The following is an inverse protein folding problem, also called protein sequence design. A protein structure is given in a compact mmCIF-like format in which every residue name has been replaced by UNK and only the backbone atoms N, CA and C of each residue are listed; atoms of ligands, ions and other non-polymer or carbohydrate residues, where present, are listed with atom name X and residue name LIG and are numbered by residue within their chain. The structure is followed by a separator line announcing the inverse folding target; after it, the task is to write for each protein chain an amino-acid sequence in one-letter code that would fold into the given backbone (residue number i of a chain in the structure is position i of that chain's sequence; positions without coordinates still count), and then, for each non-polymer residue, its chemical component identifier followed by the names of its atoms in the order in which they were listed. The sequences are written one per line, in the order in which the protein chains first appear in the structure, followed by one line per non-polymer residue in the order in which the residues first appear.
data_IF_193712041565
#
_entry.id   IF_193712041565
#
_cell.length_a   1.000
_cell.length_b   1.000
_cell.length_c   1.000
_cell.angle_alpha   90.00
_cell.angle_beta   90.00
_cell.angle_gamma   90.00
#
_symmetry.space_group_name_H-M   'P 1'
#
loop_
_entity.id
_entity.type
_entity.pdbx_description
1 polymer ?
#
# COMPACT_ATOMS: atom_id res chain seq x y z
N UNK A 1 -25.56 18.56 -37.30
CA UNK A 1 -24.46 19.38 -37.99
C UNK A 1 -24.55 20.55 -38.03
N UNK A 2 -25.47 20.90 -38.89
CA UNK A 2 -25.48 22.65 -39.14
C UNK A 2 -25.78 23.49 -37.90
N UNK A 3 -26.76 22.91 -37.29
CA UNK A 3 -27.39 23.94 -36.26
C UNK A 3 -26.54 24.11 -34.85
N UNK A 4 -25.17 23.22 -34.81
CA UNK A 4 -24.37 23.26 -33.96
C UNK A 4 -22.92 24.55 -34.59
N UNK A 5 -22.71 24.39 -36.04
CA UNK A 5 -21.81 25.22 -36.65
C UNK A 5 -22.35 26.54 -36.85
N UNK A 6 -23.48 27.00 -36.75
CA UNK A 6 -24.11 28.30 -36.57
C UNK A 6 -24.33 28.74 -35.58
N UNK A 7 -24.64 27.97 -34.21
CA UNK A 7 -24.48 28.57 -33.03
C UNK A 7 -22.77 28.92 -32.79
N UNK A 8 -21.76 28.23 -33.41
CA UNK A 8 -20.14 27.81 -33.22
C UNK A 8 -19.72 29.53 -33.58
N UNK A 9 -20.50 29.97 -34.93
CA UNK A 9 -20.29 31.34 -35.65
C UNK A 9 -20.68 32.47 -35.31
N UNK A 10 -21.66 32.48 -34.59
CA UNK A 10 -21.64 33.64 -33.83
C UNK A 10 -20.74 34.17 -32.60
N UNK A 11 -20.30 33.33 -32.21
CA UNK A 11 -19.21 33.63 -30.99
C UNK A 11 -17.65 33.34 -31.31
N UNK A 12 -17.47 33.39 -32.34
CA UNK A 12 -16.23 33.58 -33.46
C UNK A 12 -15.32 32.83 -32.83
N UNK A 13 -15.26 31.42 -32.81
CA UNK A 13 -14.73 30.36 -32.38
C UNK A 13 -14.03 29.33 -33.56
N UNK A 14 -12.82 29.24 -34.03
CA UNK A 14 -11.96 28.52 -35.29
C UNK A 14 -12.63 26.55 -34.71
N UNK A 15 -13.35 25.95 -35.29
CA UNK A 15 -13.26 24.63 -35.30
C UNK A 15 -12.02 23.47 -35.68
N UNK A 16 -11.45 22.77 -35.06
CA UNK A 16 -10.50 21.90 -35.85
C UNK A 16 -11.82 20.49 -35.46
N UNK A 17 -11.31 19.90 -37.08
CA UNK A 17 -12.49 18.57 -36.68
C UNK A 17 -11.63 17.56 -36.90
N UNK A 18 -11.40 16.71 -36.13
CA UNK A 18 -10.75 15.76 -35.58
C UNK A 18 -11.48 14.20 -35.88
N UNK A 19 -10.76 13.30 -36.81
CA UNK A 19 -11.46 12.34 -37.55
C UNK A 19 -10.31 11.15 -37.14
N UNK A 20 -9.08 11.50 -36.97
CA UNK A 20 -8.04 10.29 -36.40
C UNK A 20 -8.65 9.86 -34.87
N UNK A 21 -8.85 8.81 -34.51
CA UNK A 21 -8.91 8.44 -33.16
C UNK A 21 -8.13 8.85 -32.28
N UNK A 22 -6.76 8.45 -32.35
CA UNK A 22 -5.79 8.86 -31.83
C UNK A 22 -5.35 10.37 -31.58
N UNK A 23 -5.97 10.88 -32.13
CA UNK A 23 -5.90 12.47 -32.45
C UNK A 23 -6.88 12.66 -31.56
N UNK A 24 -8.18 12.04 -32.03
CA UNK A 24 -9.71 12.17 -30.92
C UNK A 24 -9.45 11.81 -29.25
N UNK A 25 -8.82 10.97 -29.06
CA UNK A 25 -8.36 10.72 -27.71
C UNK A 25 -7.65 11.94 -27.18
N UNK A 26 -6.45 12.55 -27.87
CA UNK A 26 -5.49 13.47 -26.88
C UNK A 26 -6.56 14.63 -27.06
N UNK A 27 -7.30 15.59 -27.63
CA UNK A 27 -8.24 16.30 -27.90
C UNK A 27 -9.41 16.22 -26.87
N UNK A 28 -9.65 15.20 -26.48
CA UNK A 28 -10.44 14.62 -25.23
C UNK A 28 -9.75 15.00 -23.66
N UNK A 29 -8.21 14.32 -23.81
CA UNK A 29 -7.35 14.53 -22.82
C UNK A 29 -7.35 15.80 -22.72
N UNK A 30 -6.87 16.66 -23.82
CA UNK A 30 -6.71 18.21 -23.45
C UNK A 30 -7.77 18.66 -23.35
N UNK A 31 -8.88 18.47 -23.44
CA UNK A 31 -10.14 18.82 -23.04
C UNK A 31 -10.86 19.13 -21.46
N UNK A 32 -10.68 17.74 -21.05
CA UNK A 32 -10.96 17.58 -19.74
C UNK A 32 -10.29 17.59 -18.93
N UNK A 33 -9.26 18.06 -19.17
CA UNK A 33 -7.60 19.18 -18.30
C UNK A 33 -7.66 20.82 -18.72
N UNK A 34 -7.67 21.00 -19.53
CA UNK A 34 -8.23 22.42 -19.80
C UNK A 34 -9.73 23.15 -19.36
N UNK A 35 -10.17 22.28 -19.59
CA UNK A 35 -11.59 22.85 -18.98
C UNK A 35 -11.74 22.86 -16.92
N UNK A 36 -11.24 21.81 -16.93
CA UNK A 36 -10.96 21.93 -15.12
C UNK A 36 -10.13 23.08 -14.84
N UNK A 37 -9.18 23.38 -15.58
CA UNK A 37 -8.10 24.55 -14.84
C UNK A 37 -9.01 26.12 -15.27
N UNK A 38 -9.74 26.16 -16.40
CA UNK A 38 -10.48 27.60 -16.51
C UNK A 38 -11.89 27.24 -15.26
N UNK A 39 -12.32 26.71 -15.15
CA UNK A 39 -13.38 26.59 -14.02
C UNK A 39 -13.19 26.97 -12.24
N UNK A 40 -11.84 26.40 -12.34
CA UNK A 40 -11.09 27.13 -11.01
C UNK A 40 -10.49 28.47 -10.95
N UNK A 41 -10.44 29.39 -12.06
CA UNK A 41 -9.85 30.85 -12.33
C UNK A 41 -10.64 31.79 -12.23
N UNK A 42 -11.88 31.36 -12.20
CA UNK A 42 -12.89 32.56 -12.19
C UNK A 42 -12.85 33.88 -10.55
N UNK A 43 -13.35 34.76 -11.02
CA UNK A 43 -13.28 35.65 -9.89
C UNK A 43 -13.74 35.44 -8.56
N UNK A 44 -15.01 34.31 -8.79
CA UNK A 44 -16.06 33.60 -8.14
C UNK A 44 -15.28 32.51 -6.91
N UNK A 45 -14.36 32.08 -7.72
CA UNK A 45 -13.76 30.99 -6.70
C UNK A 45 -12.71 31.85 -6.23
N UNK A 46 -12.36 32.36 -6.44
CA UNK A 46 -11.26 33.14 -5.85
C UNK A 46 -11.44 34.16 -4.23
N UNK A 47 -13.01 33.77 -3.83
CA UNK A 47 -13.51 34.52 -3.21
C UNK A 47 -13.63 33.42 -1.78
N UNK A 48 -13.66 31.98 -2.44
CA UNK A 48 -13.79 31.08 -1.35
C UNK A 48 -12.49 30.39 -1.34
N UNK A 49 -12.55 30.64 0.28
CA UNK A 49 -10.66 29.84 0.46
C UNK A 49 -11.75 27.99 0.60
N UNK A 50 -11.88 27.55 -0.47
CA UNK A 50 -11.60 26.21 -0.61
C UNK A 50 -10.64 25.60 -0.45
N UNK A 51 -10.20 25.21 0.79
CA UNK A 51 -8.87 24.08 1.25
C UNK A 51 -9.29 22.64 0.25
N UNK A 52 -9.79 22.97 -1.08
CA UNK A 52 -10.08 21.70 -2.46
C UNK A 52 -8.95 21.10 -2.72
N UNK A 53 -8.13 20.18 -2.22
CA UNK A 53 -7.43 19.53 -3.04
C UNK A 53 -7.43 18.81 -4.00
N UNK A 54 -6.94 19.18 -5.42
CA UNK A 54 -7.87 18.54 -7.03
C UNK A 54 -7.64 17.05 -6.71
N UNK A 55 -7.36 16.54 -5.35
CA UNK A 55 -6.81 15.04 -5.29
C UNK A 55 -8.08 14.18 -5.32
N UNK A 56 -9.59 15.14 -4.89
CA UNK A 56 -10.79 14.56 -4.17
C UNK A 56 -11.63 13.91 -5.76
N UNK A 57 -11.01 14.91 -7.03
CA UNK A 57 -12.40 14.79 -7.69
C UNK A 57 -12.19 14.03 -9.32
N UNK A 58 -10.36 13.18 -9.20
CA UNK A 58 -9.92 12.16 -9.98
C UNK A 58 -10.78 11.26 -9.90
N UNK A 59 -12.17 10.39 -9.38
CA UNK A 59 -12.76 9.38 -9.61
C UNK A 59 -14.56 9.56 -10.19
N UNK A 60 -14.39 10.85 -10.18
CA UNK A 60 -16.21 10.96 -10.10
C UNK A 60 -16.81 11.52 -12.16
N UNK A 61 -17.11 10.30 -12.40
CA UNK A 61 -17.61 10.36 -13.67
C UNK A 61 -19.15 11.55 -13.69
N UNK A 62 -18.77 12.78 -13.85
CA UNK A 62 -19.67 14.07 -14.53
C UNK A 62 -20.25 13.43 -15.20
N UNK A 63 -21.83 13.19 -14.86
CA UNK A 63 -23.33 13.27 -15.75
C UNK A 63 -24.07 14.36 -15.11
N UNK A 64 -24.16 15.22 -16.19
CA UNK A 64 -25.66 16.11 -16.25
C UNK A 64 -26.67 15.79 -15.40
N UNK A 65 -27.38 16.42 -14.46
CA UNK A 65 -28.83 15.90 -14.04
C UNK A 65 -27.83 15.05 -12.68
N UNK A 66 -27.76 15.12 -11.87
CA UNK A 66 -27.49 15.11 -10.13
C UNK A 66 -28.63 15.26 -9.47
N UNK A 67 -29.74 14.24 -9.27
CA UNK A 67 -29.81 13.70 -7.85
C UNK A 67 -29.07 13.10 -7.02
N UNK A 68 -27.86 13.39 -6.26
CA UNK A 68 -27.30 12.58 -5.67
C UNK A 68 -27.32 10.98 -5.52
N UNK A 69 -26.16 10.64 -6.33
CA UNK A 69 -26.08 8.93 -5.67
C UNK A 69 -25.08 8.52 -5.00
N UNK A 70 -24.32 9.20 -4.73
CA UNK A 70 -24.09 9.35 -2.77
C UNK A 70 -25.15 9.60 -2.34
N UNK A 71 -25.69 8.72 -1.62
CA UNK A 71 -25.74 8.85 -0.24
C UNK A 71 -24.72 9.31 0.50
N UNK A 72 -24.67 10.74 0.98
CA UNK A 72 -23.75 10.78 2.21
C UNK A 72 -23.82 9.75 3.20
N UNK A 73 -22.30 8.73 3.83
CA UNK A 73 -22.93 7.82 4.42
C UNK A 73 -23.17 8.40 5.29
N UNK A 74 -24.33 7.18 5.48
CA UNK A 74 -25.30 7.55 7.16
C UNK A 74 -24.53 7.34 8.76
N UNK A 75 -24.26 8.53 9.18
CA UNK A 75 -22.99 8.37 9.97
C UNK A 75 -23.07 6.52 10.81
N UNK A 76 -23.58 5.82 10.69
CA UNK A 76 -24.02 4.45 10.79
C UNK A 76 -23.10 3.92 9.89
N UNK A 77 -22.74 4.08 8.45
CA UNK A 77 -21.80 3.54 7.90
C UNK A 77 -20.30 3.53 7.65
N UNK A 78 -20.34 5.47 7.81
CA UNK A 78 -19.05 5.92 8.36
C UNK A 78 -18.32 5.31 9.77
N UNK A 79 -19.28 5.05 10.36
CA UNK A 79 -18.68 4.20 12.02
C UNK A 79 -18.48 2.76 11.77
N UNK A 80 -18.80 2.18 10.56
CA UNK A 80 -18.50 0.58 10.00
C UNK A 80 -16.93 0.54 9.75
N UNK A 81 -17.02 1.28 8.53
CA UNK A 81 -15.17 1.60 8.08
C UNK A 81 -14.57 1.51 9.28
N UNK A 82 -14.56 2.36 10.21
CA UNK A 82 -14.01 2.68 11.00
C UNK A 82 -13.92 1.48 11.94
N UNK A 83 -14.72 0.96 12.38
CA UNK A 83 -15.01 -0.48 13.56
C UNK A 83 -14.33 -1.38 13.04
N UNK A 84 -13.84 -1.40 11.41
CA UNK A 84 -13.63 -2.66 10.68
C UNK A 84 -12.08 -2.79 9.91
N UNK A 85 -11.71 -1.14 9.90
CA UNK A 85 -10.46 -1.28 10.10
C UNK A 85 -9.10 -1.48 11.45
N UNK A 86 -8.06 -2.05 11.14
CA UNK A 86 -6.66 -2.58 11.86
C UNK A 86 -7.00 -1.01 12.72
N UNK A 87 -6.43 -1.24 14.34
CA UNK A 87 -5.95 -0.36 15.26
C UNK A 87 -4.83 0.57 14.68
N UNK A 88 -5.14 1.86 14.94
CA UNK A 88 -4.15 3.18 14.41
C UNK A 88 -2.98 2.47 15.15
N UNK A 89 -1.78 2.12 14.33
CA UNK A 89 -0.47 1.33 14.61
C UNK A 89 0.48 2.09 14.33
N UNK A 90 1.46 2.51 14.59
CA UNK A 90 2.76 2.81 14.19
C UNK A 90 3.79 1.90 14.50
N UNK A 91 4.48 1.23 14.04
CA UNK A 91 5.91 0.04 14.42
C UNK A 91 6.20 0.61 15.39
N UNK A 92 7.00 1.88 14.80
CA UNK A 92 8.22 2.91 15.72
C UNK A 92 7.66 2.67 17.40
N UNK A 93 6.21 2.68 17.64
CA UNK A 93 5.98 2.47 19.10
C UNK A 93 5.72 0.84 19.61
N UNK A 94 6.78 0.16 19.01
CA UNK A 94 6.23 -1.04 19.46
C UNK A 94 7.77 -1.75 20.89
N UNK A 95 8.29 -0.68 20.22
CA UNK A 95 9.89 -0.37 20.86
C UNK A 95 11.38 -1.85 19.97
N UNK A 96 12.24 -1.70 20.47
CA UNK A 96 13.21 -2.49 19.80
C UNK A 96 13.76 -3.71 21.18
N UNK A 97 15.13 -4.32 20.76
CA UNK A 97 16.05 -4.71 21.51
C UNK A 97 16.14 -4.26 23.35
N UNK A 98 16.66 -2.52 22.79
CA UNK A 98 17.04 -1.56 24.11
C UNK A 98 15.72 -0.90 24.53
N UNK A 99 15.20 -0.77 23.44
CA UNK A 99 14.09 -0.05 23.94
C UNK A 99 12.30 -0.65 24.64
N UNK A 100 12.17 -0.16 25.36
CA UNK A 100 10.79 -0.50 25.86
C UNK A 100 9.36 -0.03 25.20
N UNK A 101 8.53 -0.96 24.32
CA UNK A 101 7.15 -0.53 24.14
C UNK A 101 6.84 0.76 24.76
N UNK A 102 5.98 1.40 24.21
CA UNK A 102 5.05 2.69 24.75
C UNK A 102 4.01 2.34 24.82
N UNK A 103 3.27 0.96 23.77
CA UNK A 103 1.42 1.15 23.85
C UNK A 103 1.09 0.01 24.88
N UNK A 104 -0.28 -0.17 24.60
CA UNK A 104 -0.83 -0.79 25.21
C UNK A 104 -1.34 -2.32 24.30
N UNK A 105 -1.31 -3.30 24.88
CA UNK A 105 -1.07 -4.98 24.02
C UNK A 105 -2.44 -5.04 23.30
N UNK A 106 -3.33 -4.49 23.73
CA UNK A 106 -4.76 -4.34 23.06
C UNK A 106 -4.36 -3.58 21.65
N UNK A 107 -3.92 -2.85 21.48
CA UNK A 107 -3.62 -1.96 20.41
C UNK A 107 -2.64 -2.16 19.64
N UNK A 108 -1.77 -3.32 19.73
CA UNK A 108 -0.60 -3.82 19.59
C UNK A 108 -1.47 -4.66 18.25
N UNK A 109 -1.56 -4.93 16.72
CA UNK A 109 -1.54 -5.81 16.10
C UNK A 109 -1.40 -7.01 16.49
N UNK A 110 -2.41 -8.01 16.06
CA UNK A 110 -2.11 -9.29 16.42
C UNK A 110 -1.86 -9.85 14.96
N UNK A 111 -0.78 -9.48 14.27
CA UNK A 111 -0.94 -9.79 12.68
C UNK A 111 0.31 -9.05 11.98
N UNK A 112 -0.04 -8.34 11.01
CA UNK A 112 1.38 -7.82 10.51
C UNK A 112 0.95 -5.88 10.26
N UNK A 113 2.11 -5.82 10.46
CA UNK A 113 2.25 -4.34 10.00
C UNK A 113 3.54 -3.71 9.05
N UNK A 114 3.80 -3.02 8.18
CA UNK A 114 4.34 -2.80 7.19
C UNK A 114 4.61 -1.41 7.09
N UNK A 115 5.82 -1.00 7.60
CA UNK A 115 5.58 0.76 7.44
C UNK A 115 7.14 1.53 7.23
N UNK A 116 8.01 0.46 6.51
CA UNK A 116 9.36 1.48 6.20
C UNK A 116 9.18 1.81 4.67
N UNK A 117 10.31 2.64 4.55
CA UNK A 117 10.09 3.22 3.10
C UNK A 117 11.51 2.48 2.50
N UNK A 118 11.23 2.73 1.47
CA UNK A 118 12.36 1.70 0.58
C UNK A 118 14.00 2.57 0.54
N UNK A 119 14.65 2.45 0.91
CA UNK A 119 16.18 3.19 0.46
C UNK A 119 16.51 2.55 -1.19
N UNK A 120 16.55 4.01 -1.94
CA UNK A 120 16.85 3.64 -3.35
C UNK A 120 18.55 3.58 -3.81
N UNK A 121 18.75 3.20 -4.00
CA UNK A 121 20.34 3.59 -4.88
C UNK A 121 20.54 4.40 -6.02
N UNK A 122 19.40 5.14 -6.51
CA UNK A 122 19.22 5.84 -7.53
C UNK A 122 17.65 6.92 -7.32
N UNK A 123 18.26 7.97 -8.37
CA UNK A 123 16.66 9.45 -8.14
C UNK A 123 15.87 8.94 -9.11
N UNK A 124 14.55 8.24 -8.68
CA UNK A 124 13.32 8.26 -9.70
C UNK A 124 12.96 9.36 -10.14
N UNK A 125 12.81 9.63 -11.50
CA UNK A 125 12.45 11.26 -12.03
C UNK A 125 10.83 10.64 -12.43
N UNK A 126 10.53 9.09 -13.00
CA UNK A 126 9.08 9.45 -13.53
C UNK A 126 8.89 7.37 -13.64
N UNK A 127 7.68 7.24 -13.40
CA UNK A 127 6.77 6.49 -13.64
C UNK A 127 6.16 5.67 -14.69
N UNK A 128 6.64 4.32 -15.61
CA UNK A 128 5.68 4.40 -16.43
C UNK A 128 5.03 2.58 -16.36
N UNK A 129 3.60 3.00 -16.48
CA UNK A 129 2.62 1.53 -16.58
C UNK A 129 2.30 1.31 -18.12
N UNK A 130 3.21 0.00 -18.23
CA UNK A 130 2.63 -0.79 -19.65
C UNK A 130 2.79 -2.17 -19.63
N UNK A 131 2.35 -3.18 -20.51
CA UNK A 131 2.16 -4.19 -20.16
C UNK A 131 2.22 -5.02 -19.20
N UNK A 132 1.48 -4.29 -18.26
CA UNK A 132 1.02 -4.83 -16.68
C UNK A 132 2.03 -4.57 -15.97
N UNK A 133 3.03 -3.85 -16.29
CA UNK A 133 4.22 -3.86 -15.39
C UNK A 133 4.42 -2.32 -15.16
N UNK A 134 5.35 -1.76 -13.80
CA UNK A 134 5.57 -0.87 -13.41
C UNK A 134 7.49 -0.59 -13.75
N UNK A 135 7.53 0.40 -14.44
CA UNK A 135 8.54 0.62 -14.86
C UNK A 135 9.05 2.22 -14.46
N UNK A 136 10.73 2.28 -13.97
CA UNK A 136 11.24 3.28 -13.29
C UNK A 136 11.66 4.34 -14.01
N UNK A 137 11.95 4.97 -14.23
CA UNK A 137 13.05 6.22 -15.37
C UNK A 137 13.56 6.85 -14.27
N UNK A 138 14.72 6.83 -14.42
CA UNK A 138 15.62 7.72 -13.62
C UNK A 138 15.94 9.28 -14.14
N UNK A 139 16.91 9.90 -13.46
CA UNK A 139 16.99 11.33 -13.77
C UNK A 139 17.86 11.25 -15.39
N UNK A 140 18.54 10.14 -15.48
CA UNK A 140 18.98 10.29 -16.96
C UNK A 140 17.93 9.62 -18.15
N UNK A 141 16.77 9.40 -17.90
CA UNK A 141 15.69 8.97 -18.85
C UNK A 141 16.35 7.29 -18.94
N UNK A 142 17.00 6.45 -18.35
CA UNK A 142 17.41 5.19 -18.04
C UNK A 142 15.79 4.47 -17.92
N UNK A 143 15.41 3.59 -18.25
CA UNK A 143 14.69 2.82 -17.38
C UNK A 143 15.24 1.59 -16.81
N UNK A 144 14.54 1.21 -15.61
CA UNK A 144 14.51 0.22 -14.63
C UNK A 144 13.31 -0.81 -14.54
N UNK A 145 13.51 -1.93 -15.13
CA UNK A 145 12.62 -2.50 -14.95
C UNK A 145 12.71 -3.15 -13.11
N UNK A 146 11.49 -3.12 -12.83
CA UNK A 146 11.08 -3.98 -11.06
C UNK A 146 10.76 -5.52 -11.44
N UNK A 147 10.72 -6.55 -10.17
CA UNK A 147 10.42 -7.58 -10.47
C UNK A 147 8.99 -8.03 -10.60
N UNK A 148 8.40 -9.14 -10.86
CA UNK A 148 7.18 -9.18 -11.24
C UNK A 148 6.48 -9.38 -10.21
N UNK A 149 5.32 -8.47 -10.19
CA UNK A 149 4.20 -8.78 -9.53
C UNK A 149 2.66 -8.66 -9.93
N UNK A 150 1.76 -9.79 -9.79
CA UNK A 150 0.10 -9.38 -10.53
C UNK A 150 -0.33 -7.83 -10.24
N UNK A 151 -0.87 -7.53 -11.73
CA UNK A 151 -1.21 -6.23 -11.83
C UNK A 151 -1.91 -6.11 -10.55
N UNK A 152 -3.06 -6.88 -10.42
CA UNK A 152 -4.25 -6.64 -8.98
C UNK A 152 -3.44 -6.48 -7.74
N UNK A 153 -2.38 -7.56 -7.42
CA UNK A 153 -1.78 -6.81 -5.88
C UNK A 153 -0.94 -5.98 -6.23
N UNK A 154 -0.30 -5.65 -6.93
CA UNK A 154 0.46 -4.33 -7.17
C UNK A 154 -0.69 -3.18 -6.98
N UNK A 155 -1.67 -3.20 -7.64
CA UNK A 155 -2.64 -1.79 -6.93
C UNK A 155 -2.98 -2.13 -5.89
N UNK A 156 -3.30 -2.97 -5.17
CA UNK A 156 -4.14 -3.45 -4.27
C UNK A 156 -2.63 -2.87 -2.95
N UNK A 157 -1.66 -2.99 -2.98
CA UNK A 157 -0.59 -2.69 -2.16
C UNK A 157 -0.33 -0.83 -2.40
N UNK A 158 -0.64 -0.50 -3.83
CA UNK A 158 -0.94 1.04 -3.83
C UNK A 158 -1.77 1.92 -3.40
N UNK A 159 -3.29 1.11 -3.53
CA UNK A 159 -4.30 1.69 -2.37
C UNK A 159 -4.01 1.89 -0.79
N UNK A 160 -3.39 0.51 -0.47
CA UNK A 160 -3.20 0.48 1.03
C UNK A 160 -1.94 1.84 1.07
N UNK A 161 -1.36 1.77 0.45
CA UNK A 161 0.09 2.97 0.75
C UNK A 161 0.04 4.24 1.04
N UNK A 162 -1.39 4.69 -0.06
CA UNK A 162 -2.33 5.95 0.06
C UNK A 162 -3.25 5.98 0.83
N UNK A 163 -3.76 5.20 1.28
CA UNK A 163 -4.87 5.42 2.19
C UNK A 163 -3.87 4.98 3.68
N UNK A 164 -2.69 4.35 4.06
CA UNK A 164 -2.29 3.94 5.09
C UNK A 164 -1.56 5.55 5.45
N UNK A 165 -0.97 6.16 4.53
CA UNK A 165 -0.35 7.16 4.96
C UNK A 165 -1.73 8.64 5.24
N UNK A 166 -2.67 8.38 4.67
CA UNK A 166 -3.82 9.32 5.16
C UNK A 166 -3.99 9.07 6.68
N UNK A 167 -4.29 7.99 6.84
CA UNK A 167 -5.05 7.55 8.30
C UNK A 167 -3.61 7.29 8.93
N UNK A 168 -1.87 7.53 9.09
CA UNK A 168 -0.92 7.30 9.78
C UNK A 168 -1.20 6.00 10.47
N UNK A 169 -1.18 5.00 10.04
CA UNK A 169 -1.34 3.82 10.43
C UNK A 169 -0.49 2.63 9.34
N UNK A 170 0.29 1.63 10.14
CA UNK A 170 1.11 0.70 9.24
C UNK A 170 0.59 -0.40 9.41
N UNK A 171 -0.48 -1.03 10.32
CA UNK A 171 -1.08 -2.03 10.45
C UNK A 171 -2.33 -2.47 9.17
N UNK A 172 -1.94 -3.69 8.79
CA UNK A 172 -2.08 -4.29 7.75
C UNK A 172 -3.60 -5.33 8.29
N UNK A 173 -2.94 -6.54 9.14
CA UNK A 173 -3.46 -7.39 9.72
C UNK A 173 -4.12 -7.20 11.38
N UNK A 174 -4.71 -7.03 11.93
CA UNK A 174 -5.26 -7.48 13.24
C UNK A 174 -6.06 -8.70 13.77
N UNK A 175 -5.52 -9.61 14.07
CA UNK A 175 -6.29 -11.02 15.04
C UNK A 175 -6.04 -10.58 16.48
N UNK A 176 -7.29 -10.20 17.06
CA UNK A 176 -7.66 -10.12 18.61
C UNK A 176 -7.37 -11.89 19.43
N UNK A 177 -7.23 -11.79 20.31
CA UNK A 177 -7.30 -12.85 21.27
C UNK A 177 -8.49 -13.16 20.86
N UNK A 178 -9.99 -13.33 20.69
CA UNK A 178 -10.91 -13.51 20.16
C UNK A 178 -10.79 -14.07 18.65
N UNK A 179 -9.90 -14.24 18.29
CA UNK A 179 -9.58 -14.30 17.03
C UNK A 179 -10.58 -13.78 15.55
N UNK A 180 -10.99 -12.62 16.15
CA UNK A 180 -11.53 -11.52 15.11
C UNK A 180 -10.72 -11.19 14.59
N UNK A 181 -10.74 -10.65 13.12
CA UNK A 181 -9.69 -10.81 12.19
C UNK A 181 -10.23 -8.84 11.58
N UNK A 182 -9.53 -7.99 11.54
CA UNK A 182 -9.14 -6.56 11.22
C UNK A 182 -8.28 -6.78 10.10
N UNK A 183 -8.30 -6.34 8.64
CA UNK A 183 -7.85 -6.11 7.41
C UNK A 183 -8.01 -4.73 7.46
N UNK A 184 -6.72 -4.07 6.70
CA UNK A 184 -6.93 -2.60 6.05
C UNK A 184 -7.92 -3.03 4.72
N UNK A 185 -9.02 -2.13 4.96
CA UNK A 185 -10.12 -2.17 3.98
C UNK A 185 -9.30 -1.77 2.23
N UNK A 186 -8.15 -0.80 2.22
CA UNK A 186 -7.73 -1.25 0.81
C UNK A 186 -6.91 -2.59 -0.08
N UNK A 187 -6.88 -3.96 1.09
CA UNK A 187 -6.66 -5.20 0.83
C UNK A 187 -7.34 -6.22 1.36
N UNK A 188 -8.58 -5.83 1.98
CA UNK A 188 -9.62 -6.52 2.32
C UNK A 188 -10.15 -7.26 0.66
N UNK A 189 -10.59 -8.60 0.74
CA UNK A 189 -10.95 -9.17 -0.42
C UNK A 189 -10.15 -9.18 -1.82
N UNK A 190 -8.95 -8.82 -1.47
CA UNK A 190 -7.63 -8.80 -2.03
C UNK A 190 -6.76 -10.66 -2.35
N UNK A 191 -6.04 -11.02 -3.33
CA UNK A 191 -5.52 -11.96 -3.07
C UNK A 191 -4.36 -11.64 -2.16
N UNK A 192 -4.08 -9.85 -2.32
CA UNK A 192 -2.39 -9.84 -1.31
C UNK A 192 -3.08 -9.63 0.33
N UNK A 193 -3.97 -9.29 0.72
CA UNK A 193 -4.91 -8.88 1.56
C UNK A 193 -4.65 -10.81 2.45
N UNK A 194 -5.64 -11.71 1.50
CA UNK A 194 -5.57 -12.95 1.87
C UNK A 194 -4.22 -13.58 2.14
N UNK A 195 -2.91 -13.26 1.30
CA UNK A 195 -2.05 -13.75 1.42
C UNK A 195 -1.44 -13.30 2.73
N UNK A 196 -1.57 -12.37 2.83
CA UNK A 196 -0.58 -11.66 4.47
C UNK A 196 -1.49 -12.81 5.92
N UNK A 197 -2.90 -12.69 5.44
CA UNK A 197 -3.44 -13.09 6.34
C UNK A 197 -3.34 -14.66 6.87
N UNK A 198 -3.34 -15.57 5.77
CA UNK A 198 -3.03 -16.55 6.33
C UNK A 198 -1.86 -16.62 6.24
N UNK A 199 -0.60 -15.99 6.05
CA UNK A 199 0.89 -16.04 6.79
C UNK A 199 0.93 -15.47 8.11
N UNK A 200 0.56 -14.62 8.41
CA UNK A 200 0.26 -14.85 10.05
C UNK A 200 -0.42 -15.74 10.92
N UNK A 201 -1.22 -16.67 10.33
CA UNK A 201 -2.35 -17.87 10.91
C UNK A 201 -1.57 -18.99 11.19
N UNK A 202 -0.16 -18.81 10.77
CA UNK A 202 0.64 -20.08 10.52
C UNK A 202 1.84 -19.84 11.27
N UNK A 203 1.81 -18.53 12.25
CA UNK A 203 3.46 -18.36 12.89
C UNK A 203 3.01 -19.45 14.62
N UNK A 204 2.19 -19.23 14.67
CA UNK A 204 1.42 -20.12 15.98
C UNK A 204 1.84 -21.89 15.87
N UNK A 205 1.51 -22.64 14.29
CA UNK A 205 2.18 -23.58 14.46
C UNK A 205 3.69 -24.36 14.57
N UNK A 206 4.32 -22.96 14.18
CA UNK A 206 5.70 -23.27 14.52
C UNK A 206 6.11 -23.28 15.74
N UNK A 207 5.76 -22.12 16.76
CA UNK A 207 6.24 -21.49 17.94
C UNK A 207 5.18 -22.16 18.79
N UNK A 208 5.23 -23.19 19.65
CA UNK A 208 4.13 -23.85 20.84
C UNK A 208 4.75 -23.72 21.57
N UNK A 209 6.08 -23.26 22.39
CA UNK A 209 6.76 -23.79 24.09
C UNK A 209 7.04 -21.96 24.30
N UNK A 210 6.09 -21.38 23.74
CA UNK A 210 6.27 -19.44 24.24
C UNK A 210 4.85 -19.20 24.83
N UNK A 211 4.76 -18.70 25.95
CA UNK A 211 3.71 -18.12 26.76
C UNK A 211 3.40 -16.64 25.96
N UNK A 212 2.87 -16.92 24.86
CA UNK A 212 2.71 -15.59 23.88
C UNK A 212 1.39 -15.22 23.43
N UNK A 213 0.59 -14.12 23.17
CA UNK A 213 -0.75 -14.22 23.56
C UNK A 213 -1.15 -13.27 21.94
N UNK A 214 0.14 -13.30 21.39
CA UNK A 214 -0.11 -11.92 19.84
C UNK A 214 1.06 -12.50 19.16
N UNK A 215 1.58 -12.50 17.74
CA UNK A 215 1.74 -12.26 17.02
C UNK A 215 2.49 -11.01 16.08
N UNK A 216 3.24 -10.44 15.61
CA UNK A 216 3.02 -9.23 14.66
C UNK A 216 4.35 -9.50 13.89
N UNK A 217 4.18 -9.67 12.39
CA UNK A 217 5.45 -9.59 11.27
C UNK A 217 5.72 -7.91 11.22
N UNK A 218 6.97 -7.44 10.80
CA UNK A 218 7.13 -6.06 10.67
C UNK A 218 8.57 -5.94 10.05
N UNK A 219 8.36 -5.19 9.11
CA UNK A 219 9.54 -4.80 8.15
C UNK A 219 10.75 -4.17 8.90
N UNK A 220 11.46 -3.70 8.94
CA UNK A 220 12.88 -3.35 9.58
C UNK A 220 14.05 -2.79 8.33
N UNK A 221 13.54 -3.10 7.30
CA UNK A 221 14.49 -2.47 6.45
C UNK A 221 14.34 -2.75 5.42
N UNK A 222 14.14 -1.66 3.98
CA UNK A 222 13.73 -2.65 2.71
C UNK A 222 14.94 -1.48 1.70
N UNK A 223 15.65 -2.40 1.10
CA UNK A 223 17.20 -1.72 -0.17
C UNK A 223 16.26 -2.15 -1.68
N UNK A 224 16.51 -1.43 -2.29
CA UNK A 224 16.55 -1.46 -3.79
C UNK A 224 17.58 -1.16 -4.20
N UNK A 225 17.57 -2.17 -4.91
CA UNK A 225 19.43 -1.68 -5.64
C UNK A 225 19.72 -2.29 -6.96
N UNK A 226 20.47 -2.09 -7.96
CA UNK A 226 20.47 -1.95 -9.41
C UNK A 226 21.18 -3.64 -9.20
N UNK A 227 20.17 -4.69 -10.23
CA UNK A 227 21.13 -6.09 -10.43
C UNK A 227 22.27 -5.99 -11.37
N UNK A 228 23.19 -6.87 -11.22
CA UNK A 228 24.22 -6.70 -11.89
C UNK A 228 23.95 -7.38 -12.99
N UNK A 229 24.56 -6.20 -13.98
CA UNK A 229 24.31 -6.61 -15.71
C UNK A 229 23.18 -6.54 -16.51
N UNK A 230 22.01 -6.24 -15.51
CA UNK A 230 20.83 -5.56 -16.52
C UNK A 230 20.29 -4.30 -16.13
N UNK A 231 19.33 -3.59 -16.70
CA UNK A 231 18.87 -2.50 -16.29
C UNK A 231 17.56 -3.01 -15.32
N UNK A 232 17.45 -3.54 -14.38
CA UNK A 232 16.40 -3.87 -13.44
C UNK A 232 16.88 -3.65 -11.97
N UNK A 233 16.19 -3.36 -11.44
CA UNK A 233 16.18 -3.37 -9.89
C UNK A 233 15.49 -4.81 -8.94
N UNK A 234 16.31 -5.26 -8.23
CA UNK A 234 16.16 -6.06 -6.90
C UNK A 234 15.79 -5.25 -5.68
N UNK A 235 15.56 -5.87 -5.00
CA UNK A 235 15.37 -5.67 -3.37
C UNK A 235 15.68 -6.70 -2.60
N UNK A 236 16.24 -6.04 -1.46
CA UNK A 236 16.37 -6.74 0.02
C UNK A 236 15.50 -6.45 0.81
N UNK A 237 14.57 -7.46 1.65
CA UNK A 237 13.59 -6.73 2.69
C UNK A 237 14.21 -7.91 4.06
N UNK A 238 14.51 -6.69 5.13
CA UNK A 238 14.41 -7.63 6.01
C UNK A 238 13.16 -7.02 7.24
N UNK A 239 12.84 -8.04 8.17
CA UNK A 239 11.68 -8.07 8.91
C UNK A 239 12.09 -8.96 10.13
N UNK A 240 10.69 -8.60 11.23
CA UNK A 240 10.66 -9.35 11.95
C UNK A 240 9.27 -10.11 12.12
N UNK A 241 9.40 -11.09 13.39
CA UNK A 241 8.39 -11.81 13.49
C UNK A 241 8.31 -11.95 14.95
N UNK A 242 7.61 -11.28 15.41
CA UNK A 242 8.11 -10.98 17.34
C UNK A 242 6.59 -11.34 17.89
N UNK A 243 7.07 -12.20 18.65
CA UNK A 243 6.21 -13.28 19.48
C UNK A 243 5.82 -11.91 21.02
N UNK A 244 4.60 -11.83 21.13
CA UNK A 244 3.99 -10.65 22.50
C UNK A 244 3.23 -11.37 23.36
N UNK A 245 3.39 -10.20 24.48
CA UNK A 245 2.64 -10.73 25.98
C UNK A 245 2.35 -9.52 26.65
N UNK A 246 1.27 -9.13 27.14
CA UNK A 246 1.67 -8.02 28.30
C UNK A 246 2.21 -8.46 29.28
N UNK A 247 2.90 -7.19 29.74
CA UNK A 247 3.03 -7.04 31.60
C UNK A 247 2.06 -7.01 32.11
N UNK A 248 2.19 -7.09 33.56
CA UNK A 248 1.34 -6.42 34.49
C UNK A 248 0.55 -4.96 34.21
N UNK A 249 1.07 -3.97 33.74
CA UNK A 249 0.56 -2.83 33.52
C UNK A 249 -0.45 -2.85 31.84
N UNK A 250 -0.60 -4.00 31.17
CA UNK A 250 -0.54 -4.28 29.84
C UNK A 250 -0.78 -3.68 28.76
N UNK A 251 1.10 -3.25 28.76
CA UNK A 251 1.78 -3.19 28.04
C UNK A 251 2.20 -3.87 26.65
N UNK A 252 2.42 -3.79 25.64
CA UNK A 252 2.88 -4.99 25.41
C UNK A 252 4.52 -5.13 25.28
N UNK A 253 4.87 -6.36 25.27
CA UNK A 253 6.12 -6.72 25.46
C UNK A 253 6.55 -7.96 24.59
N UNK A 254 7.60 -7.49 23.85
CA UNK A 254 8.34 -8.40 22.87
C UNK A 254 9.26 -9.75 23.90
N UNK A 255 8.81 -11.01 23.73
CA UNK A 255 8.99 -11.73 24.17
C UNK A 255 10.03 -12.43 23.72
N UNK A 256 10.08 -12.82 22.53
CA UNK A 256 11.11 -13.26 21.18
C UNK A 256 10.96 -12.31 20.08
N UNK A 257 11.64 -12.06 19.13
CA UNK A 257 11.67 -11.50 17.70
C UNK A 257 13.12 -12.29 17.11
N UNK A 258 11.93 -12.49 16.02
CA UNK A 258 12.95 -13.79 15.24
C UNK A 258 13.10 -12.54 13.98
N UNK A 259 14.77 -12.53 13.12
CA UNK A 259 14.87 -11.81 12.58
C UNK A 259 15.58 -12.81 11.24
N UNK A 260 14.81 -11.89 10.32
CA UNK A 260 14.60 -12.56 8.49
C UNK A 260 15.04 -11.79 7.37
N UNK A 261 15.98 -12.16 6.27
CA UNK A 261 16.36 -11.37 5.36
C UNK A 261 15.71 -11.96 4.27
N UNK A 262 14.67 -10.95 3.12
CA UNK A 262 14.32 -11.59 2.40
C UNK A 262 15.26 -11.27 1.12
N UNK A 263 15.26 -12.09 -0.34
CA UNK A 263 16.44 -11.62 -1.50
C UNK A 263 15.40 -11.66 -2.54
N UNK A 264 14.91 -10.75 -3.25
CA UNK A 264 14.22 -10.68 -4.59
C UNK A 264 15.01 -11.60 -5.85
N UNK A 265 16.27 -11.91 -5.85
CA UNK A 265 17.40 -11.89 -6.80
C UNK A 265 16.31 -13.46 -6.65
N UNK A 266 16.80 -14.67 -5.42
CA UNK A 266 17.08 -15.86 -5.37
C UNK A 266 15.30 -16.35 -5.01
N UNK A 267 14.55 -15.31 -4.63
CA UNK A 267 13.54 -15.52 -3.98
C UNK A 267 13.50 -16.69 -2.75
N UNK A 268 14.27 -16.08 -1.36
CA UNK A 268 14.41 -16.88 -0.75
C UNK A 268 14.66 -16.36 0.92
N UNK A 269 14.07 -16.60 1.53
CA UNK A 269 14.23 -15.96 2.96
C UNK A 269 15.14 -16.72 4.06
N UNK A 270 16.02 -16.04 4.90
CA UNK A 270 17.03 -16.23 5.47
C UNK A 270 16.82 -15.87 6.73
N UNK A 271 16.84 -16.58 7.92
CA UNK A 271 17.24 -16.40 9.74
C UNK A 271 18.52 -15.89 9.41
N UNK A 272 18.58 -14.82 10.27
CA UNK A 272 19.82 -14.05 10.79
C UNK A 272 19.79 -13.44 11.76
N UNK A 273 19.03 -13.58 12.75
CA UNK A 273 19.24 -13.55 14.08
C UNK A 273 17.94 -13.70 14.98
N UNK A 274 18.09 -13.74 16.17
CA UNK A 274 16.75 -13.17 17.14
C UNK A 274 17.29 -12.33 18.45
N UNK A 275 16.08 -12.06 19.19
CA UNK A 275 16.46 -11.41 20.42
C UNK A 275 15.11 -11.28 21.54
N UNK A 276 15.33 -10.72 22.67
CA UNK A 276 14.10 -10.93 23.55
C UNK A 276 14.69 -11.90 25.14
N UNK A 277 13.54 -11.81 25.70
CA UNK A 277 13.79 -11.98 27.49
C UNK A 277 13.85 -13.98 26.79
N UNK A 278 13.11 -14.30 25.80
CA UNK A 278 12.61 -16.02 26.12
C UNK A 278 13.39 -16.84 24.70
N UNK A 279 14.45 -16.00 24.17
CA UNK A 279 14.82 -15.98 22.65
C UNK A 279 15.63 -17.64 23.11
N UNK A 280 16.44 -17.04 23.89
CA UNK A 280 17.17 -19.05 24.42
C UNK A 280 16.57 -19.80 24.66
N UNK A 281 14.86 -20.02 24.64
CA UNK A 281 13.99 -20.96 24.44
C UNK A 281 13.73 -21.76 23.73
N UNK A 282 13.73 -20.76 22.34
CA UNK A 282 13.42 -21.38 21.46
C UNK A 282 14.64 -22.33 20.55
N UNK A 283 16.18 -22.45 21.06
CA UNK A 283 16.91 -23.45 20.77
C UNK A 283 16.51 -24.87 20.98
N UNK A 284 16.82 -25.83 20.01
CA UNK A 284 16.87 -26.86 19.31
C UNK A 284 15.58 -27.63 19.08
N UNK A 285 14.59 -26.38 18.59
CA UNK A 285 12.94 -27.14 18.55
C UNK A 285 11.89 -26.22 17.89
N UNK A 286 12.71 -25.40 16.88
CA UNK A 286 11.75 -24.44 16.28
C UNK A 286 12.52 -24.40 14.42
N UNK A 287 11.50 -25.00 13.73
CA UNK A 287 12.09 -24.89 12.56
C UNK A 287 11.93 -23.28 12.18
N UNK A 288 13.53 -22.68 12.09
CA UNK A 288 13.55 -21.07 11.51
C UNK A 288 13.31 -20.89 9.92
N UNK A 289 13.28 -22.24 9.11
CA UNK A 289 13.35 -22.08 7.93
C UNK A 289 12.22 -21.95 7.32
N UNK A 290 11.54 -23.14 7.95
CA UNK A 290 9.78 -23.33 7.55
C UNK A 290 8.96 -21.95 8.04
N UNK A 291 9.63 -21.44 8.57
CA UNK A 291 8.83 -20.04 9.47
C UNK A 291 9.37 -19.27 8.98
N UNK A 292 10.41 -19.26 8.29
CA UNK A 292 10.67 -17.83 7.35
C UNK A 292 10.20 -18.20 5.95
N UNK A 293 10.02 -19.16 5.53
CA UNK A 293 8.95 -19.60 3.82
C UNK A 293 7.53 -19.15 4.42
N UNK A 294 7.41 -19.32 5.34
CA UNK A 294 5.61 -19.14 5.36
C UNK A 294 5.47 -18.16 5.60
N UNK A 295 6.23 -16.87 5.55
CA UNK A 295 5.72 -15.72 5.92
C UNK A 295 6.76 -14.82 4.38
N UNK A 296 7.29 -15.79 3.52
CA UNK A 296 8.11 -14.93 2.50
C UNK A 296 7.25 -14.23 1.67
N UNK A 297 5.94 -14.40 1.34
CA UNK A 297 4.53 -13.41 0.92
C UNK A 297 4.80 -12.34 1.44
N UNK A 298 5.08 -12.11 2.45
CA UNK A 298 4.50 -10.88 3.37
C UNK A 298 5.85 -9.91 3.35
N UNK A 299 7.33 -10.63 3.25
CA UNK A 299 8.16 -9.90 3.25
C UNK A 299 8.23 -9.12 1.76
N UNK A 300 8.03 -10.25 0.79
CA UNK A 300 7.93 -9.83 -0.62
C UNK A 300 7.27 -8.72 -1.11
N UNK A 301 5.97 -8.55 0.03
CA UNK A 301 5.02 -7.42 -0.57
C UNK A 301 5.51 -6.25 0.20
N UNK A 302 6.33 -6.57 1.04
CA UNK A 302 7.25 -4.78 2.17
C UNK A 302 7.83 -4.58 1.60
N UNK A 303 8.65 -4.91 0.38
CA UNK A 303 9.56 -4.49 -0.61
C UNK A 303 8.73 -3.76 -1.53
N UNK A 304 7.48 -3.89 -1.70
CA UNK A 304 6.41 -3.39 -3.01
C UNK A 304 6.30 -1.80 -1.57
N UNK A 305 5.02 -2.34 -0.80
CA UNK A 305 5.22 -1.32 0.06
C UNK A 305 6.22 -0.19 0.42
N UNK A 306 7.25 -0.55 0.75
CA UNK A 306 8.52 0.00 0.94
C UNK A 306 8.80 1.17 -0.14
N UNK A 307 8.95 0.51 -1.29
CA UNK A 307 8.74 1.47 -2.52
C UNK A 307 8.11 2.31 -3.11
N UNK A 308 6.63 1.62 -2.69
CA UNK A 308 5.68 3.24 -3.19
C UNK A 308 5.82 4.09 -2.27
N UNK A 309 6.27 4.01 -1.14
CA UNK A 309 6.06 4.98 0.12
C UNK A 309 7.19 5.58 -0.37
N UNK A 310 8.49 5.56 -0.69
CA UNK A 310 9.57 6.33 -1.25
C UNK A 310 9.19 6.99 -2.80
N UNK A 311 8.78 6.34 -3.30
CA UNK A 311 8.03 6.98 -4.57
C UNK A 311 6.99 8.08 -4.06
N UNK A 312 5.85 7.68 -3.25
CA UNK A 312 4.94 8.91 -3.14
C UNK A 312 5.71 9.73 -2.05
N UNK A 313 6.84 9.53 -0.94
CA UNK A 313 7.02 11.22 -0.61
C UNK A 313 8.29 11.45 -1.66
N UNK A 314 8.67 10.89 -2.43
CA UNK A 314 9.34 11.80 -3.71
C UNK A 314 8.33 12.40 -4.74
N UNK A 315 7.17 12.41 -4.20
CA UNK A 315 6.27 12.56 -5.56
C UNK A 315 6.72 12.27 -6.76
N UNK A 316 6.83 11.02 -7.35
CA UNK A 316 7.29 10.68 -8.36
C UNK A 316 5.90 10.37 -9.37
N UNK A 317 6.33 11.36 -10.33
CA UNK A 317 4.60 11.34 -11.42
C UNK A 317 4.83 10.33 -12.32
N UNK A 318 3.53 9.56 -12.62
CA UNK A 318 3.22 8.84 -14.01
C UNK A 318 3.49 9.35 -15.39
N UNK A 319 4.81 9.32 -16.24
CA UNK A 319 5.13 9.51 -17.49
C UNK A 319 3.78 9.27 -18.58
N UNK A 320 3.51 8.12 -18.13
CA UNK A 320 2.03 7.40 -18.81
C UNK A 320 1.67 5.80 -17.95
N UNK A 321 0.73 5.96 -18.59
CA UNK A 321 0.13 4.34 -17.79
C UNK A 321 -0.84 4.61 -16.51
N UNK A 322 -0.68 5.55 -16.48
CA UNK A 322 -1.85 6.42 -14.89
C UNK A 322 -2.92 5.41 -15.33
N UNK A 323 -3.58 6.33 -16.11
CA UNK A 323 -5.33 5.64 -15.74
C UNK A 323 -5.65 4.63 -16.35
N UNK A 324 -4.42 3.25 -16.65
CA UNK A 324 -4.55 2.20 -17.17
C UNK A 324 -4.70 1.47 -15.88
N UNK A 325 -3.62 1.79 -15.07
CA UNK A 325 -3.08 1.39 -13.40
C UNK A 325 -4.01 1.78 -12.58
N UNK A 326 -4.59 2.50 -12.61
CA UNK A 326 -5.60 3.54 -11.78
C UNK A 326 -6.86 2.62 -12.17
N UNK A 327 -7.08 1.67 -13.29
CA UNK A 327 -8.44 1.26 -13.76
C UNK A 327 -8.57 -0.57 -13.37
N UNK A 328 -7.35 -0.59 -12.70
CA UNK A 328 -7.31 -2.42 -12.62
C UNK A 328 -7.84 -2.57 -11.38
N UNK A 329 -7.97 -3.75 -11.24
CA UNK A 329 -9.56 -4.52 -10.66
C UNK A 329 -8.27 -5.03 -9.65
N UNK A 330 -8.49 -4.71 -8.29
CA UNK A 330 -7.85 -5.48 -7.38
C UNK A 330 -8.63 -6.58 -6.56
N UNK A 331 -9.85 -7.34 -6.79
CA UNK A 331 -11.10 -8.37 -6.21
C UNK A 331 -9.44 -9.42 -6.31
N UNK A 332 -10.10 -10.14 -5.54
CA UNK A 332 -9.46 -11.46 -5.33
C UNK A 332 -10.17 -12.42 -4.41
N UNK A 333 -9.33 -13.51 -3.46
CA UNK A 333 -9.88 -14.06 -2.48
C UNK A 333 -10.72 -13.24 -1.68
N UNK A 334 -11.74 -13.95 -0.98
CA UNK A 334 -12.34 -13.30 0.36
C UNK A 334 -11.88 -13.54 1.30
N UNK A 335 -11.46 -12.03 2.14
CA UNK A 335 -10.99 -12.42 3.74
C UNK A 335 -12.09 -12.89 4.71
N UNK A 336 -10.98 -14.16 5.31
CA UNK A 336 -12.44 -14.40 6.47
C UNK A 336 -12.83 -13.29 7.74
N UNK A 337 -13.45 -13.44 8.66
CA UNK A 337 -13.61 -12.41 9.01
C UNK A 337 -13.74 -12.54 10.85
N UNK A 338 -13.45 -14.25 11.08
CA UNK A 338 -12.86 -15.09 12.16
C UNK A 338 -11.99 -15.68 11.74
N UNK A 339 -10.96 -16.32 12.54
CA UNK A 339 -10.62 -17.83 12.22
C UNK A 339 -11.17 -18.79 13.11
#
# INVERSE_FOLDING_TARGET
MEKIQQVVAAYAFQNLLLTDPAQVAAAGELYSTAAQRLALDSRSARRDQLAVTELAYLGERVRRDSNSLFKAASAATANRSEREEPALFLKESLGDEFNQSTIREIIVPGGVALGEVARLDLSVASLLFANGRIVLIDGEGRRWELPTLAPATLKALFDFVANSQTIQSDAIVDIDAEGRVRIASSLRDTDAGFAIMAADTQLFEYVRNLDVTKSVILDTSVNWFRATGANSLEFATDFEVRFLSADNMRIAQTRVALEYEYESVVDTVAYTGNWGRDAGRLQDNLDYAGLGTSVEVVANYAGWIGLLRALDAARVPFLQGRYAFMKIDKTGCSTPARY
#
